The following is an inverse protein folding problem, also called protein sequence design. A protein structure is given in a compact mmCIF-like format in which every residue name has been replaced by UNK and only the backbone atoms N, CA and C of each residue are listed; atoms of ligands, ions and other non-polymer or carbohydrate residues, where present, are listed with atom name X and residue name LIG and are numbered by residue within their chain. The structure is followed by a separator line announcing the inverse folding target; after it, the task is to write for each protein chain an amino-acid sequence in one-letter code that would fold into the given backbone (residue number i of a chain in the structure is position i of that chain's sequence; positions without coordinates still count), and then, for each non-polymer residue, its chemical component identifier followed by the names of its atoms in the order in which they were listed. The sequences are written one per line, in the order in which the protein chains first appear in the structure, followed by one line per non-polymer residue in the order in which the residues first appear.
data_IF_638900415745
#
_entry.id   IF_638900415745
#
_cell.length_a   1.000
_cell.length_b   1.000
_cell.length_c   1.000
_cell.angle_alpha   90.00
_cell.angle_beta   90.00
_cell.angle_gamma   90.00
#
_symmetry.space_group_name_H-M   'P 1'
#
loop_
_entity.id
_entity.type
_entity.pdbx_description
1 polymer ?
#
# COMPACT_ATOMS: atom_id res chain seq x y z
N UNK A 1 3.94 -5.83 -5.44
CA UNK A 1 4.04 -4.66 -3.94
C UNK A 1 4.23 -5.65 -3.08
N UNK A 2 5.15 -4.58 -2.10
CA UNK A 2 5.25 -5.98 -0.77
C UNK A 2 4.01 -5.48 0.36
N UNK A 3 3.58 -5.75 1.53
CA UNK A 3 2.48 -5.36 2.62
C UNK A 3 3.07 -6.18 3.49
N UNK A 4 2.90 -5.07 4.93
CA UNK A 4 3.81 -5.21 5.83
C UNK A 4 2.69 -6.49 7.03
N UNK A 5 3.03 -7.16 6.83
CA UNK A 5 2.34 -7.97 7.60
C UNK A 5 1.73 -7.96 9.01
N UNK A 6 2.86 -7.77 9.60
CA UNK A 6 3.21 -7.70 11.18
C UNK A 6 4.42 -6.09 11.47
N UNK A 7 4.06 -5.32 12.78
CA UNK A 7 5.06 -4.70 13.07
C UNK A 7 4.10 -3.71 13.94
N UNK A 8 4.79 -2.63 14.59
CA UNK A 8 4.05 -1.49 15.48
C UNK A 8 2.15 -1.48 14.20
N UNK A 9 1.64 -0.96 15.52
CA UNK A 9 -0.06 -0.52 15.19
C UNK A 9 0.29 0.47 14.02
N UNK A 10 1.12 1.54 14.23
CA UNK A 10 1.33 2.70 12.60
C UNK A 10 2.03 2.28 11.60
N UNK A 11 2.38 0.86 12.16
CA UNK A 11 3.24 0.51 10.45
C UNK A 11 2.90 -0.90 9.76
N UNK A 12 1.72 -1.94 10.79
CA UNK A 12 1.37 -2.76 9.90
C UNK A 12 0.19 -2.67 8.92
N UNK A 13 0.09 -3.29 7.71
CA UNK A 13 -0.52 -2.87 6.68
C UNK A 13 -0.21 -1.82 5.61
N UNK A 14 1.42 -1.16 6.13
CA UNK A 14 1.54 -0.55 4.98
C UNK A 14 2.29 -1.15 4.09
N UNK A 15 2.16 -0.23 2.76
CA UNK A 15 2.71 -1.14 1.36
C UNK A 15 3.53 -0.23 0.72
N UNK A 16 3.87 -0.95 -0.69
CA UNK A 16 4.84 -0.29 -1.31
C UNK A 16 5.29 -1.18 -2.51
N UNK A 17 5.13 -0.51 -3.74
CA UNK A 17 5.19 -1.01 -4.72
C UNK A 17 7.13 -1.29 -4.92
N UNK A 18 7.54 -2.31 -5.80
CA UNK A 18 8.59 -2.65 -5.69
C UNK A 18 9.01 -1.77 -7.28
N UNK A 19 10.20 -1.04 -7.47
CA UNK A 19 10.65 -0.56 -8.57
C UNK A 19 11.02 -1.27 -9.93
N UNK A 20 10.35 -1.75 -10.85
CA UNK A 20 11.01 -2.92 -12.26
C UNK A 20 12.34 -2.41 -12.31
N UNK A 21 13.43 -1.22 -12.38
CA UNK A 21 14.59 -1.19 -12.25
C UNK A 21 15.46 -1.61 -11.48
N UNK A 22 14.69 -2.09 -10.29
CA UNK A 22 15.76 -2.83 -9.58
C UNK A 22 15.98 -3.91 -9.81
N UNK A 23 17.13 -4.46 -10.48
CA UNK A 23 18.09 -5.87 -11.07
C UNK A 23 18.75 -6.07 -9.70
N UNK A 24 17.80 -6.44 -8.75
CA UNK A 24 18.31 -7.09 -7.29
C UNK A 24 17.75 -7.88 -6.96
N UNK A 25 18.23 -9.26 -6.54
CA UNK A 25 17.02 -10.26 -5.83
C UNK A 25 16.56 -9.11 -4.36
N UNK A 26 16.05 -9.57 -4.37
CA UNK A 26 15.11 -9.07 -2.87
C UNK A 26 14.49 -9.80 -1.73
N UNK A 27 15.18 -9.91 -0.93
CA UNK A 27 14.69 -10.89 0.37
C UNK A 27 14.28 -9.98 1.57
N UNK A 28 13.19 -10.70 1.60
CA UNK A 28 12.19 -9.46 3.01
C UNK A 28 11.71 -10.71 4.17
N UNK A 29 11.87 -10.13 4.94
CA UNK A 29 11.42 -10.82 6.15
C UNK A 29 10.28 -11.72 6.23
N UNK A 30 10.21 -12.64 7.08
CA UNK A 30 8.66 -12.93 7.15
C UNK A 30 7.48 -12.28 7.05
N UNK A 31 7.55 -11.14 7.86
CA UNK A 31 6.56 -10.29 8.10
C UNK A 31 6.14 -9.24 6.99
N UNK A 32 7.03 -9.58 5.54
CA UNK A 32 6.85 -8.44 4.41
C UNK A 32 6.18 -9.81 3.59
N UNK A 33 4.98 -9.76 3.44
CA UNK A 33 4.17 -10.43 2.02
C UNK A 33 3.91 -9.86 0.75
N UNK A 34 4.55 -10.71 -0.20
CA UNK A 34 4.26 -10.11 -2.08
C UNK A 34 3.03 -10.10 -2.21
N UNK A 35 2.76 -9.36 -2.62
CA UNK A 35 1.34 -9.17 -3.46
C UNK A 35 1.37 -9.05 -5.01
N UNK A 36 1.17 -9.69 -5.65
CA UNK A 36 1.17 -9.64 -7.10
C UNK A 36 -0.32 -9.76 -7.42
N UNK A 37 -0.40 -8.68 -8.78
CA UNK A 37 -1.04 -8.11 -9.82
C UNK A 37 -1.79 -9.76 -10.09
N UNK A 38 -2.49 -9.78 -10.61
CA UNK A 38 -3.11 -10.54 -11.62
C UNK A 38 -4.11 -9.36 -12.57
N UNK A 39 -3.57 -10.55 -14.08
CA UNK A 39 -3.86 -10.26 -15.07
C UNK A 39 -3.48 -8.61 -15.65
N UNK A 40 -4.78 -7.57 -16.20
CA UNK A 40 -4.13 -5.99 -16.72
C UNK A 40 -4.20 -5.07 -15.60
N UNK A 41 -4.60 -5.69 -14.33
CA UNK A 41 -4.99 -4.79 -13.29
C UNK A 41 -3.59 -3.80 -13.32
N UNK A 42 -4.05 -2.57 -12.80
CA UNK A 42 -2.29 -1.35 -12.38
C UNK A 42 -2.35 -1.54 -11.07
N UNK A 43 -1.62 -1.81 -11.03
CA UNK A 43 -0.70 -1.98 -9.10
C UNK A 43 -0.53 -0.95 -8.70
N UNK A 44 0.02 0.29 -9.28
CA UNK A 44 -0.54 1.46 -8.68
C UNK A 44 -1.74 1.93 -8.03
N UNK A 45 -2.47 1.48 -8.87
CA UNK A 45 -4.44 1.89 -8.47
C UNK A 45 -4.19 1.18 -7.54
N UNK A 46 -4.33 -0.31 -6.59
CA UNK A 46 -4.17 -0.64 -5.48
C UNK A 46 -3.38 -0.34 -4.88
N UNK A 47 -2.15 0.01 -4.96
CA UNK A 47 -1.38 0.49 -3.84
C UNK A 47 -1.84 1.64 -3.20
N UNK A 48 -2.37 2.75 -4.18
CA UNK A 48 -2.72 3.58 -3.64
C UNK A 48 -4.50 3.92 -2.97
N UNK A 49 -5.26 2.72 -3.22
CA UNK A 49 -6.10 2.37 -2.76
C UNK A 49 -6.07 1.68 -1.19
N UNK A 50 -5.07 0.79 -1.02
CA UNK A 50 -4.63 0.25 0.13
C UNK A 50 -3.93 0.98 1.19
N UNK A 51 -2.74 2.60 0.51
CA UNK A 51 -2.44 2.91 1.84
C UNK A 51 -3.66 4.54 1.54
N UNK A 52 -4.90 4.40 1.42
CA UNK A 52 -5.98 5.26 1.74
C UNK A 52 -6.09 5.21 3.26
N UNK A 53 -7.02 6.81 3.86
CA UNK A 53 -7.31 6.54 4.91
C UNK A 53 -8.38 5.65 5.09
N UNK A 54 -9.25 5.71 4.20
CA UNK A 54 -9.97 4.18 4.20
C UNK A 54 -9.70 2.75 4.63
N UNK A 55 -8.75 2.62 3.66
CA UNK A 55 -7.98 0.92 3.99
C UNK A 55 -7.02 0.85 5.34
N UNK A 56 -6.87 2.00 5.33
CA UNK A 56 -6.20 2.07 7.18
C UNK A 56 -6.85 1.94 8.01
N UNK A 57 -7.73 2.58 7.98
CA UNK A 57 -9.16 2.36 8.94
C UNK A 57 -9.31 0.85 8.84
N UNK A 58 -10.05 0.28 7.51
CA UNK A 58 -9.72 -1.09 7.32
C UNK A 58 -8.82 -2.25 8.14
N UNK A 59 -7.93 -1.77 8.48
CA UNK A 59 -6.38 -2.59 8.72
C UNK A 59 -5.97 -2.29 9.70
N UNK A 60 -6.31 -1.07 10.80
CA UNK A 60 -7.00 -1.59 12.23
C UNK A 60 -7.56 -1.69 12.53
N UNK A 61 -8.79 -1.88 12.51
CA UNK A 61 -9.96 -2.99 12.63
C UNK A 61 -9.62 -4.21 12.61
N UNK A 62 -9.29 -4.84 11.44
CA UNK A 62 -8.52 -6.46 11.12
C UNK A 62 -7.58 -6.52 12.02
N UNK A 63 -7.07 -5.96 13.02
CA UNK A 63 -5.60 -5.86 13.66
C UNK A 63 -6.50 -6.83 15.01
N UNK A 64 -5.76 -8.28 14.99
CA UNK A 64 -5.61 -9.12 16.22
C UNK A 64 -4.32 -8.18 16.73
N UNK A 65 -5.11 -7.31 18.64
CA UNK A 65 -4.14 -6.98 19.25
C UNK A 65 -3.34 -7.62 20.29
N UNK A 66 -2.49 -8.70 20.42
CA UNK A 66 -1.18 -8.98 21.15
C UNK A 66 -0.48 -7.62 21.77
N UNK A 67 -1.18 -7.17 23.21
CA UNK A 67 -0.28 -5.79 23.99
C UNK A 67 1.10 -5.25 22.62
N UNK A 68 1.76 -5.35 22.39
CA UNK A 68 3.23 -4.84 21.42
C UNK A 68 3.13 -4.96 19.98
N UNK A 69 2.17 -5.85 19.28
CA UNK A 69 2.73 -6.30 17.86
C UNK A 69 1.36 -6.65 17.39
N UNK A 70 0.99 -5.96 16.58
CA UNK A 70 -0.26 -5.62 15.47
C UNK A 70 0.08 -6.86 14.48
N UNK A 71 -0.90 -7.57 14.14
CA UNK A 71 -0.57 -8.41 12.64
C UNK A 71 -2.36 -8.72 12.50
N UNK A 72 -1.96 -8.55 10.94
CA UNK A 72 -2.74 -8.92 9.34
C UNK A 72 -2.61 -10.11 9.02
N UNK A 73 -2.98 -11.33 9.28
CA UNK A 73 -2.55 -12.44 8.65
C UNK A 73 -3.38 -12.75 7.47
N UNK A 74 -2.36 -13.07 6.44
CA UNK A 74 -3.19 -14.19 4.99
C UNK A 74 -4.38 -13.99 4.91
N UNK A 75 -5.17 -14.88 5.79
CA UNK A 75 -6.37 -15.22 5.37
C UNK A 75 -7.27 -13.90 5.63
N UNK A 76 -6.88 -13.48 6.37
CA UNK A 76 -7.74 -11.72 6.33
C UNK A 76 -7.53 -10.55 5.25
N UNK A 77 -6.39 -10.87 4.51
CA UNK A 77 -6.38 -10.46 3.51
C UNK A 77 -6.78 -10.47 1.92
N UNK A 78 -6.60 -12.33 1.91
CA UNK A 78 -7.73 -13.09 1.31
C UNK A 78 -9.28 -12.71 1.23
N UNK A 79 -9.38 -11.87 2.23
CA UNK A 79 -10.98 -11.65 2.27
C UNK A 79 -11.12 -10.15 1.86
N UNK A 80 -10.42 -9.36 1.39
CA UNK A 80 -10.32 -8.03 1.59
C UNK A 80 -10.79 -8.04 0.17
N UNK A 81 -11.96 -6.91 -0.04
CA UNK A 81 -12.93 -6.62 -1.40
C UNK A 81 -12.01 -5.26 -2.04
N UNK A 82 -11.48 -5.21 -2.91
CA UNK A 82 -10.77 -4.07 -3.27
C UNK A 82 -11.68 -3.52 -5.01
N UNK A 83 -12.11 -2.39 -4.40
CA UNK A 83 -12.63 -1.65 -6.08
C UNK A 83 -12.00 -1.83 -7.27
N UNK A 84 -12.21 -2.35 -7.90
CA UNK A 84 -11.82 -2.69 -9.36
C UNK A 84 -12.59 -1.81 -10.19
N UNK A 85 -12.36 -0.60 -10.68
CA UNK A 85 -12.83 -0.30 -12.16
C UNK A 85 -12.19 -0.54 -13.04
N UNK A 86 -12.84 -0.12 -14.56
CA UNK A 86 -12.70 -0.55 -15.66
C UNK A 86 -11.04 0.02 -15.79
N UNK A 87 -10.36 -0.47 -16.67
CA UNK A 87 -9.13 0.08 -16.86
C UNK A 87 -8.68 1.31 -17.45
N UNK A 88 -9.14 1.91 -18.20
CA UNK A 88 -9.17 2.99 -18.33
C UNK A 88 -9.58 4.74 -16.96
N UNK A 89 -10.12 4.12 -16.11
CA UNK A 89 -10.45 4.39 -14.72
C UNK A 89 -9.71 4.51 -13.79
N UNK A 90 -8.89 2.93 -13.78
CA UNK A 90 -7.83 2.96 -13.21
C UNK A 90 -6.44 3.87 -13.43
N UNK A 91 -6.46 3.92 -14.82
CA UNK A 91 -5.21 4.72 -15.49
C UNK A 91 -5.42 6.42 -15.16
N UNK A 92 -6.72 6.95 -15.23
CA UNK A 92 -6.78 8.33 -14.73
C UNK A 92 -6.77 8.50 -13.10
N UNK A 93 -7.30 7.53 -12.45
CA UNK A 93 -6.88 7.89 -11.27
C UNK A 93 -5.34 8.17 -10.77
N UNK A 94 -4.48 7.35 -10.90
CA UNK A 94 -3.44 6.96 -11.06
C UNK A 94 -2.69 7.80 -11.69
N UNK A 95 -2.99 8.75 -12.87
CA UNK A 95 -2.21 9.98 -13.30
C UNK A 95 -2.96 11.13 -12.27
N UNK A 96 -4.03 10.80 -11.44
CA UNK A 96 -4.54 12.54 -11.36
C UNK A 96 -3.94 12.78 -10.16
N UNK A 97 -3.58 10.85 -8.87
CA UNK A 97 -2.55 11.06 -7.69
C UNK A 97 -1.29 11.28 -8.05
N UNK A 98 -0.64 10.97 -9.22
CA UNK A 98 0.51 11.24 -9.80
C UNK A 98 1.21 12.57 -9.63
N UNK A 99 0.05 13.29 -10.57
CA UNK A 99 0.14 14.84 -10.59
C UNK A 99 0.30 15.94 -9.10
N UNK A 100 -0.78 15.09 -8.36
CA UNK A 100 -1.12 16.21 -7.04
C UNK A 100 0.55 15.22 -6.23
N UNK A 101 1.02 14.13 -6.53
CA UNK A 101 2.34 13.85 -5.75
C UNK A 101 3.30 14.55 -6.56
N UNK A 102 3.59 14.92 -7.31
CA UNK A 102 4.48 15.87 -8.59
C UNK A 102 4.36 17.97 -7.55
N UNK A 103 2.91 17.91 -7.91
CA UNK A 103 2.83 19.64 -6.66
C UNK A 103 2.80 19.58 -5.82
N UNK A 104 2.64 18.43 -4.68
CA UNK A 104 3.41 18.45 -3.68
C UNK A 104 4.72 18.94 -3.54
N UNK A 105 5.31 17.70 -3.96
CA UNK A 105 6.90 17.72 -3.73
C UNK A 105 7.46 19.32 -4.42
N UNK A 106 6.78 19.86 -5.76
CA UNK A 106 6.92 21.33 -6.06
C UNK A 106 7.07 22.44 -4.93
N UNK A 107 5.84 22.46 -4.01
CA UNK A 107 6.03 23.62 -2.99
C UNK A 107 7.09 22.85 -1.74
N UNK A 108 8.11 23.66 -1.79
CA UNK A 108 9.35 24.09 -1.08
C UNK A 108 9.16 23.51 0.51
N UNK A 109 7.52 23.54 0.97
CA UNK A 109 7.17 23.54 2.38
C UNK A 109 6.89 21.76 2.73
N UNK A 110 6.88 20.71 1.99
CA UNK A 110 6.58 19.74 1.52
C UNK A 110 7.51 19.06 2.98
N UNK A 111 8.80 19.71 2.70
CA UNK A 111 9.98 18.72 3.96
C UNK A 111 10.12 19.02 5.27
N UNK A 112 9.15 20.06 5.54
CA UNK A 112 9.38 20.78 6.91
C UNK A 112 8.22 19.99 7.58
N UNK A 113 7.26 19.40 6.94
CA UNK A 113 5.90 18.34 7.61
C UNK A 113 6.32 17.05 8.28
N UNK A 114 7.55 16.90 7.75
CA UNK A 114 7.77 15.53 7.85
C UNK A 114 9.22 15.09 8.92
N UNK A 115 9.23 16.04 9.56
CA UNK A 115 10.31 16.04 10.93
C UNK A 115 9.38 15.88 12.15
#
# INVERSE_FOLDING_TARGET
MLFNTRNSRELVGKTTIVPDNLNKKILANNNILRIESFGKMKLKYINYYLISPFSRHMFLNMTAVPTNVAAIYQKQLNKLLVPLPPLEEQKRIVEKIGQLFISLKRDKNYEKVKQ
#
